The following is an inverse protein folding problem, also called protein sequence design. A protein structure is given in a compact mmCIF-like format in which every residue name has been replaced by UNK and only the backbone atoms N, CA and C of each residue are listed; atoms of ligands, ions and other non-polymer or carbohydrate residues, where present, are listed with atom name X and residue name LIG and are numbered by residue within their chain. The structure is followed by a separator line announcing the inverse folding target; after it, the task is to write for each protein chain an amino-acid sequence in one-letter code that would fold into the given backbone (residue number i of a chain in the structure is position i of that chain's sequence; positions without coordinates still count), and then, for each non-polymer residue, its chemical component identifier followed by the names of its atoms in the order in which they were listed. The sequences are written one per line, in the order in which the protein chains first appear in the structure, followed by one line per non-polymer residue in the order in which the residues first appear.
data_IF_860635639109
#
_entry.id   IF_860635639109
#
_cell.length_a   1.000
_cell.length_b   1.000
_cell.length_c   1.000
_cell.angle_alpha   90.00
_cell.angle_beta   90.00
_cell.angle_gamma   90.00
#
_symmetry.space_group_name_H-M   'P 1'
#
loop_
_entity.id
_entity.type
_entity.pdbx_description
1 polymer ?
#
# COMPACT_ATOMS: atom_id res chain seq x y z
N UNK A 1 1.39 -1.70 -5.34
CA UNK A 1 1.25 -2.60 -4.31
C UNK A 1 1.23 -2.65 -2.60
N UNK A 2 0.83 -2.91 -1.40
CA UNK A 2 1.30 -2.39 -0.07
C UNK A 2 1.63 -3.67 0.50
N UNK A 3 2.74 -3.75 1.21
CA UNK A 3 3.25 -5.12 1.87
C UNK A 3 2.56 -4.98 3.33
N UNK A 4 1.60 -5.91 3.47
CA UNK A 4 0.96 -6.08 5.03
C UNK A 4 1.90 -6.81 6.23
N UNK A 5 1.70 -6.49 6.85
CA UNK A 5 2.66 -6.93 8.64
C UNK A 5 1.83 -6.94 9.65
N UNK A 6 1.38 -8.40 9.82
CA UNK A 6 0.77 -8.24 10.86
C UNK A 6 0.65 -9.48 11.77
N UNK A 7 0.77 -10.03 12.86
CA UNK A 7 0.68 -11.72 13.70
C UNK A 7 -0.79 -11.71 13.68
N UNK A 8 -1.77 -10.87 13.96
CA UNK A 8 -3.04 -11.37 13.97
C UNK A 8 -3.40 -11.10 13.00
N UNK A 9 -4.80 -12.60 12.59
CA UNK A 9 -5.30 -12.22 11.08
C UNK A 9 -6.71 -11.20 10.88
N UNK A 10 -7.14 -10.70 12.15
CA UNK A 10 -7.98 -10.06 12.15
C UNK A 10 -7.64 -8.64 11.39
N UNK A 11 -6.06 -8.21 12.04
CA UNK A 11 -5.42 -7.07 11.05
C UNK A 11 -5.06 -7.13 10.06
N UNK A 12 -4.13 -8.46 9.60
CA UNK A 12 -4.64 -9.27 8.58
C UNK A 12 -5.61 -8.57 7.75
N UNK A 13 -6.79 -9.01 7.83
CA UNK A 13 -7.90 -8.86 6.78
C UNK A 13 -8.12 -6.99 6.66
N UNK A 14 -7.95 -6.33 8.25
CA UNK A 14 -8.10 -4.84 8.47
C UNK A 14 -7.00 -4.43 6.91
N UNK A 15 -6.11 -5.15 7.15
CA UNK A 15 -4.91 -4.29 6.30
C UNK A 15 -5.16 -4.92 5.17
N UNK A 16 -5.92 -5.82 4.57
CA UNK A 16 -6.29 -6.29 3.12
C UNK A 16 -7.57 -5.48 2.79
N UNK A 17 -8.51 -4.89 3.82
CA UNK A 17 -9.21 -4.28 3.06
C UNK A 17 -8.85 -2.95 2.97
N UNK A 18 -8.42 -1.61 4.05
CA UNK A 18 -7.94 -0.94 3.53
C UNK A 18 -7.01 -0.56 2.31
N UNK A 19 -6.40 -2.01 1.16
CA UNK A 19 -5.67 -2.05 0.58
C UNK A 19 -6.86 -1.85 -0.80
N UNK A 20 -7.85 -2.73 -0.64
CA UNK A 20 -8.70 -3.32 -1.09
C UNK A 20 -10.05 -2.25 -1.53
N UNK A 21 -9.77 -1.40 -0.61
CA UNK A 21 -11.09 -0.01 -0.42
C UNK A 21 -10.31 0.91 -1.49
N UNK A 22 -9.05 1.39 -1.92
CA UNK A 22 -8.24 1.92 -2.87
C UNK A 22 -8.14 1.17 -4.26
N UNK A 23 -8.20 0.14 -4.50
CA UNK A 23 -8.26 -0.93 -5.49
C UNK A 23 -6.99 -1.23 -5.81
N UNK A 24 -6.07 -1.05 -5.00
CA UNK A 24 -4.56 -1.71 -4.53
C UNK A 24 -4.38 -3.29 -4.98
N UNK A 25 -3.27 -3.82 -4.51
CA UNK A 25 -2.56 -5.48 -4.50
C UNK A 25 -1.43 -5.16 -3.22
N UNK A 26 -2.06 -6.52 -2.44
CA UNK A 26 -1.81 -6.09 -1.01
C UNK A 26 -0.44 -7.63 -1.28
N UNK A 27 0.73 -7.19 -0.84
CA UNK A 27 1.77 -8.18 -0.10
C UNK A 27 2.16 -9.06 0.59
N UNK A 28 2.22 -10.25 1.50
CA UNK A 28 1.78 -10.81 2.33
C UNK A 28 3.08 -11.32 2.55
N UNK A 29 4.17 -11.67 3.88
CA UNK A 29 4.84 -12.83 3.65
C UNK A 29 4.25 -14.33 3.28
N UNK A 30 5.26 -14.92 2.95
CA UNK A 30 5.04 -16.53 2.37
C UNK A 30 4.42 -17.12 3.48
N UNK A 31 4.88 -17.17 4.70
CA UNK A 31 4.65 -18.27 5.79
C UNK A 31 3.41 -17.93 6.11
N UNK A 32 2.76 -16.66 5.66
CA UNK A 32 0.98 -16.85 5.91
C UNK A 32 -0.27 -17.42 5.21
N UNK A 33 0.55 -18.58 4.34
CA UNK A 33 -0.52 -19.37 3.61
C UNK A 33 -1.91 -19.82 4.38
N UNK A 34 -2.31 -20.11 5.61
CA UNK A 34 -3.38 -20.51 6.25
C UNK A 34 -4.59 -19.56 6.03
N UNK A 35 -4.17 -18.44 5.97
CA UNK A 35 -5.05 -17.42 6.00
C UNK A 35 -5.52 -17.31 4.50
N UNK A 36 -4.39 -16.95 3.86
CA UNK A 36 -4.39 -16.90 2.31
C UNK A 36 -5.50 -17.78 1.94
N UNK A 37 -5.23 -18.80 2.12
CA UNK A 37 -6.38 -20.08 1.50
C UNK A 37 -7.81 -20.30 1.64
N UNK A 38 -7.89 -19.41 2.60
CA UNK A 38 -9.48 -19.04 3.62
C UNK A 38 -10.10 -18.25 2.80
N UNK A 39 -9.52 -17.28 2.10
CA UNK A 39 -10.11 -16.11 1.52
C UNK A 39 -10.80 -16.62 0.04
N UNK A 40 -11.66 -15.85 -0.15
CA UNK A 40 -12.43 -16.41 -1.71
C UNK A 40 -11.36 -15.67 -2.49
N UNK A 41 -11.88 -17.01 -3.91
CA UNK A 41 -10.86 -16.87 -5.37
C UNK A 41 -10.54 -15.04 -5.45
N UNK A 42 -11.56 -14.37 -5.43
CA UNK A 42 -11.42 -12.90 -6.01
C UNK A 42 -10.72 -11.97 -4.98
N UNK A 43 -10.79 -12.29 -3.87
CA UNK A 43 -9.93 -11.83 -2.54
C UNK A 43 -8.21 -11.95 -2.98
N UNK A 44 -8.34 -13.70 -2.90
CA UNK A 44 -6.87 -14.08 -3.17
C UNK A 44 -6.25 -13.60 -4.50
N UNK A 45 -6.99 -13.73 -5.51
CA UNK A 45 -6.55 -12.92 -6.68
C UNK A 45 -5.79 -11.87 -6.56
N UNK A 46 -6.13 -10.88 -5.74
CA UNK A 46 -5.74 -9.31 -4.66
C UNK A 46 -4.24 -9.55 -3.62
N UNK A 47 -3.89 -10.61 -3.64
CA UNK A 47 -3.03 -10.57 -2.40
C UNK A 47 -1.75 -11.46 -3.03
N UNK A 48 -0.40 -10.72 -3.39
CA UNK A 48 0.69 -11.56 -3.81
C UNK A 48 1.74 -12.13 -2.89
N UNK A 49 2.38 -12.81 -2.62
CA UNK A 49 3.37 -13.42 -1.68
C UNK A 49 4.84 -13.33 -1.99
N UNK A 50 5.40 -13.27 -0.66
CA UNK A 50 6.70 -13.03 -0.72
C UNK A 50 7.62 -14.11 0.06
N UNK A 51 8.12 -14.97 0.16
CA UNK A 51 9.28 -15.60 1.03
C UNK A 51 9.96 -14.63 1.41
N UNK A 52 10.28 -13.49 1.09
CA UNK A 52 11.26 -12.49 2.22
C UNK A 52 11.12 -11.24 1.01
N UNK A 53 10.12 -10.50 2.10
CA UNK A 53 9.88 -8.94 1.32
C UNK A 53 11.19 -8.14 1.72
N UNK A 54 12.25 -8.55 2.46
CA UNK A 54 12.96 -7.52 2.73
C UNK A 54 14.22 -7.62 1.58
N UNK A 55 14.27 -8.18 0.59
CA UNK A 55 15.24 -8.39 -0.57
C UNK A 55 14.44 -7.34 -1.65
N UNK A 56 15.27 -6.90 -2.42
CA UNK A 56 15.30 -5.69 -3.63
C UNK A 56 14.16 -6.40 -4.67
N UNK A 57 14.08 -7.96 -4.66
CA UNK A 57 12.97 -8.69 -5.79
C UNK A 57 11.37 -8.18 -5.54
N UNK A 58 11.51 -8.03 -4.08
CA UNK A 58 10.16 -7.85 -3.71
C UNK A 58 9.64 -6.39 -3.87
N UNK A 59 8.92 -5.94 -4.25
CA UNK A 59 8.16 -4.41 -5.01
C UNK A 59 6.82 -4.32 -4.08
N UNK A 60 7.00 -3.38 -3.66
CA UNK A 60 5.84 -2.43 -3.06
C UNK A 60 5.93 -0.96 -2.52
N UNK A 61 5.05 0.00 -2.54
CA UNK A 61 4.91 1.42 -2.58
C UNK A 61 5.04 1.64 -1.39
N UNK A 62 4.28 1.01 -0.68
CA UNK A 62 3.81 1.42 1.09
C UNK A 62 4.00 0.08 1.82
N UNK A 63 4.44 0.49 3.23
CA UNK A 63 4.25 -0.91 4.49
C UNK A 63 2.73 -0.27 5.46
N UNK A 64 2.31 -1.48 5.87
CA UNK A 64 0.93 -1.34 6.54
C UNK A 64 2.08 -2.39 7.95
N UNK A 65 2.07 -1.94 9.15
CA UNK A 65 2.63 -2.73 10.23
C UNK A 65 1.29 -2.23 11.22
N UNK A 66 0.52 -3.94 11.50
CA UNK A 66 0.48 -4.02 12.90
C UNK A 66 1.17 -4.47 14.29
N UNK A 67 2.04 -4.09 14.88
CA UNK A 67 2.91 -4.56 15.59
C UNK A 67 3.40 -3.73 16.65
N UNK A 68 4.06 -4.46 17.93
CA UNK A 68 4.55 -3.47 19.01
C UNK A 68 5.76 -2.52 18.64
N UNK A 69 6.30 -1.71 19.24
CA UNK A 69 7.41 -0.89 19.55
C UNK A 69 8.76 -1.92 18.80
N UNK A 70 8.82 -3.09 19.34
CA UNK A 70 10.32 -4.01 18.87
C UNK A 70 10.09 -4.12 17.51
N UNK A 71 9.04 -4.61 17.07
CA UNK A 71 8.11 -5.49 15.52
C UNK A 71 8.54 -4.06 14.25
N UNK A 72 8.05 -2.66 15.11
CA UNK A 72 8.34 -1.70 14.33
C UNK A 72 9.74 -1.12 14.00
N UNK A 73 10.49 -1.33 15.28
CA UNK A 73 11.98 -0.91 14.63
C UNK A 73 12.56 -2.21 13.91
N UNK A 74 12.02 -3.27 14.53
CA UNK A 74 12.79 -4.43 13.18
C UNK A 74 12.81 -4.10 12.09
N UNK A 75 11.27 -3.49 11.32
CA UNK A 75 10.59 -3.82 9.97
C UNK A 75 11.19 -2.12 9.11
N UNK A 76 11.70 -1.07 10.44
CA UNK A 76 12.08 0.05 9.90
C UNK A 76 13.92 -0.09 9.96
N UNK A 77 14.59 -1.19 10.09
CA UNK A 77 16.06 -1.42 10.01
C UNK A 77 15.88 -2.29 8.83
N UNK A 78 15.22 -3.10 8.41
CA UNK A 78 14.87 -4.13 7.35
C UNK A 78 14.92 -3.09 6.02
N UNK A 79 13.51 -2.03 6.31
CA UNK A 79 13.56 -1.14 5.09
C UNK A 79 14.48 -0.49 4.61
N UNK A 80 15.78 0.12 6.14
CA UNK A 80 16.54 1.06 5.75
C UNK A 80 17.65 0.34 4.53
N UNK A 81 17.56 -0.96 4.72
CA UNK A 81 18.73 -1.47 4.40
C UNK A 81 18.36 -1.93 2.56
N UNK A 82 17.27 -1.87 2.33
CA UNK A 82 16.47 -2.00 0.98
C UNK A 82 17.03 -1.08 0.59
N UNK A 83 17.58 -1.21 -1.05
CA UNK A 83 18.05 -0.70 -2.16
C UNK A 83 16.58 -0.31 -2.91
N UNK A 84 17.04 1.01 -3.46
CA UNK A 84 15.75 1.86 -4.13
C UNK A 84 14.82 3.00 -3.31
N UNK A 85 13.64 3.04 -3.68
CA UNK A 85 12.96 4.20 -3.30
C UNK A 85 12.76 4.11 -1.96
N UNK A 86 13.15 4.97 -0.96
CA UNK A 86 12.15 4.99 0.20
C UNK A 86 10.81 4.70 0.16
N UNK A 87 10.53 3.56 1.18
CA UNK A 87 8.92 3.31 1.46
C UNK A 87 8.65 3.40 2.81
N UNK A 88 7.35 4.18 2.91
CA UNK A 88 6.95 4.76 4.10
C UNK A 88 6.07 3.52 4.52
N UNK A 89 6.61 3.61 6.27
CA UNK A 89 5.80 2.60 6.64
C UNK A 89 4.85 3.38 8.18
N UNK A 90 3.43 2.68 7.54
CA UNK A 90 2.70 3.08 8.86
C UNK A 90 2.43 2.02 9.68
N UNK A 91 2.57 2.23 11.00
CA UNK A 91 2.76 0.90 11.84
C UNK A 91 1.64 1.88 12.65
N UNK A 92 0.89 0.96 13.29
CA UNK A 92 -0.26 0.52 14.19
C UNK A 92 -0.19 -0.32 15.20
N UNK A 93 -1.22 0.01 16.69
CA UNK A 93 -0.52 -1.15 17.35
C UNK A 93 -1.43 -2.49 17.23
N UNK A 94 -1.19 -3.43 17.55
CA UNK A 94 -2.17 -4.68 17.25
C UNK A 94 -3.81 -4.67 17.88
N UNK A 95 -4.84 -4.63 16.76
CA UNK A 95 -6.05 -4.29 17.42
C UNK A 95 -6.86 -2.89 16.92
N UNK A 96 -5.53 -2.09 16.58
CA UNK A 96 -6.14 -0.88 15.98
C UNK A 96 -6.86 -0.78 14.57
N UNK A 97 -7.90 -0.15 14.57
CA UNK A 97 -8.49 -0.32 13.52
C UNK A 97 -8.68 1.21 12.68
N UNK A 98 -8.04 1.96 12.91
CA UNK A 98 -7.85 3.25 12.19
C UNK A 98 -6.65 3.64 11.53
N UNK A 99 -6.64 2.54 10.23
CA UNK A 99 -5.80 3.10 8.71
C UNK A 99 -6.35 4.50 8.62
N UNK A 100 -4.92 5.19 8.26
CA UNK A 100 -5.73 6.23 7.18
C UNK A 100 -5.30 6.28 6.00
N UNK A 101 -6.45 6.08 5.09
CA UNK A 101 -6.43 5.12 4.00
C UNK A 101 -6.00 6.17 2.97
N UNK A 102 -6.02 7.37 3.03
CA UNK A 102 -5.20 8.94 2.15
C UNK A 102 -3.93 8.73 2.14
N UNK A 103 -3.45 8.20 3.00
CA UNK A 103 -1.70 7.61 3.20
C UNK A 103 -1.33 7.05 2.16
N UNK A 104 -2.14 6.07 1.27
CA UNK A 104 -2.13 4.69 0.40
C UNK A 104 -2.51 5.38 -0.80
N UNK A 105 -2.72 6.70 -0.77
CA UNK A 105 -2.96 7.10 -2.42
C UNK A 105 -1.48 7.48 -3.28
N UNK A 106 -1.51 7.56 -4.38
CA UNK A 106 -0.36 8.40 -5.17
C UNK A 106 -1.00 10.02 -5.80
N UNK A 107 -0.80 10.89 -4.73
CA UNK A 107 -1.64 11.94 -5.88
C UNK A 107 -0.77 12.27 -6.98
N UNK A 108 -1.66 13.01 -8.09
CA UNK A 108 -1.04 13.65 -9.58
C UNK A 108 -1.97 14.72 -10.02
N UNK A 109 -1.04 15.40 -10.51
CA UNK A 109 -1.29 17.21 -10.79
C UNK A 109 -0.73 17.02 -12.03
N UNK A 110 -1.79 17.06 -13.27
CA UNK A 110 -1.77 17.52 -14.41
C UNK A 110 -2.27 19.07 -14.57
N UNK A 111 -1.07 19.64 -15.39
CA UNK A 111 -1.50 21.26 -16.14
C UNK A 111 -1.54 20.53 -17.27
N UNK A 112 -2.60 21.22 -18.54
CA UNK A 112 -2.89 21.28 -19.65
C UNK A 112 -2.76 22.64 -20.07
N UNK A 113 -2.00 22.75 -20.46
CA UNK A 113 -2.53 24.03 -21.55
C UNK A 113 -3.45 24.32 -22.74
N UNK A 114 -5.03 24.61 -22.25
CA UNK A 114 -5.59 25.20 -22.75
C UNK A 114 -5.92 25.52 -24.40
N UNK A 115 -4.76 26.65 -24.09
CA UNK A 115 -4.33 28.02 -25.39
C UNK A 115 -3.20 26.98 -26.55
N UNK A 116 -2.86 26.12 -26.44
CA UNK A 116 -1.71 25.90 -27.02
C UNK A 116 -1.43 26.10 -28.75
N UNK A 117 -3.29 25.61 -28.83
CA UNK A 117 -3.52 25.58 -30.23
C UNK A 117 -3.50 27.13 -30.84
N UNK A 118 -3.24 28.13 -30.03
CA UNK A 118 -3.39 29.45 -30.34
C UNK A 118 -4.30 30.44 -30.44
N UNK A 119 -5.32 29.99 -29.46
CA UNK A 119 -6.84 30.46 -28.98
C UNK A 119 -7.05 29.54 -27.65
N UNK A 120 -7.74 30.67 -26.33
CA UNK A 120 -8.47 30.09 -25.31
C UNK A 120 -10.05 30.03 -26.16
N UNK A 121 -10.43 28.98 -26.36
CA UNK A 121 -11.82 28.83 -26.74
C UNK A 121 -12.99 29.20 -25.63
N UNK A 122 -12.87 29.11 -24.29
CA UNK A 122 -13.76 29.44 -23.13
C UNK A 122 -13.54 31.55 -23.49
N UNK A 123 -12.50 31.96 -23.49
CA UNK A 123 -12.58 33.25 -23.73
C UNK A 123 -12.98 34.02 -25.24
N UNK A 124 -13.41 32.85 -25.89
CA UNK A 124 -14.47 33.48 -27.27
C UNK A 124 -15.81 33.32 -27.02
N UNK A 125 -16.24 32.98 -25.67
CA UNK A 125 -17.71 32.93 -25.45
C UNK A 125 -18.04 33.57 -23.79
N UNK A 126 -17.47 34.90 -23.54
CA UNK A 126 -17.34 35.96 -22.98
C UNK A 126 -17.78 37.13 -23.38
N UNK A 127 -18.92 37.64 -22.96
CA UNK A 127 -19.35 38.87 -23.63
C UNK A 127 -18.84 39.88 -22.53
#
# INVERSE_FOLDING_TARGET
TVLCLAERADDRLLQLAAVLALGGHALWPAADGAVLARLPPALRARVDTAADWSRDEARFDAVLLHGDAARRLEVLARLAERAGPLVLLHAYDAGDEAIALERLVVERSLSINTAAAGGNASLMTID
#
